data_IF_964806934922
#
_entry.id   IF_964806934922
#
_cell.length_a   1.000
_cell.length_b   1.000
_cell.length_c   1.000
_cell.angle_alpha   90.00
_cell.angle_beta   90.00
_cell.angle_gamma   90.00
#
_symmetry.space_group_name_H-M   'P 1'
#
loop_
_entity.id
_entity.type
_entity.pdbx_description
1 polymer ?
#
# COMPACT_ATOMS: atom_id res chain seq x y z
N UNK A 1 -2.46 -5.10 1.95
CA UNK A 1 -3.94 -6.62 2.43
C UNK A 1 -3.16 -7.04 3.60
N UNK A 2 -4.16 -7.93 4.07
CA UNK A 2 -3.72 -8.58 5.43
C UNK A 2 -3.71 -10.11 4.11
N UNK A 3 -2.75 -11.03 4.39
CA UNK A 3 -2.65 -12.38 4.19
C UNK A 3 -3.04 -13.21 5.10
N UNK A 4 -3.59 -14.53 5.04
CA UNK A 4 -3.74 -15.17 6.17
C UNK A 4 -3.46 -16.87 5.45
N UNK A 5 -2.85 -17.58 6.38
CA UNK A 5 -2.26 -19.21 5.77
C UNK A 5 -2.75 -19.72 6.68
N UNK A 6 -3.90 -20.91 6.01
CA UNK A 6 -4.32 -21.90 7.18
C UNK A 6 -3.21 -23.75 6.90
N UNK A 7 -2.57 -24.31 7.36
CA UNK A 7 -1.86 -25.42 7.05
C UNK A 7 -2.34 -26.41 8.04
N UNK A 8 -2.67 -27.21 7.39
CA UNK A 8 -2.95 -28.75 8.03
C UNK A 8 -2.19 -29.90 7.22
N UNK A 9 -1.93 -30.82 7.40
CA UNK A 9 -1.66 -32.15 7.29
C UNK A 9 -3.03 -32.92 6.49
N UNK A 10 -2.98 -33.97 5.71
CA UNK A 10 -3.51 -35.06 5.32
C UNK A 10 -4.69 -34.72 6.22
N UNK A 11 -4.48 -35.08 7.70
CA UNK A 11 -4.96 -35.58 8.67
C UNK A 11 -6.30 -34.72 9.09
N UNK A 12 -6.11 -33.28 8.81
CA UNK A 12 -6.41 -32.54 9.45
C UNK A 12 -6.05 -31.32 10.63
N UNK A 13 -4.58 -31.97 10.93
CA UNK A 13 -3.71 -31.95 11.84
C UNK A 13 -3.47 -30.27 11.52
N UNK A 14 -3.01 -29.18 12.89
CA UNK A 14 -2.34 -28.04 12.03
C UNK A 14 -0.81 -28.78 11.97
N UNK A 15 -0.31 -28.02 10.56
CA UNK A 15 1.30 -27.68 10.75
C UNK A 15 1.73 -26.47 11.64
N UNK A 16 2.26 -27.14 12.37
CA UNK A 16 2.71 -25.90 13.06
C UNK A 16 4.24 -25.47 13.34
N UNK A 17 4.16 -24.33 12.54
CA UNK A 17 6.08 -24.09 12.61
C UNK A 17 6.21 -22.42 13.13
N UNK A 18 8.01 -22.10 13.75
CA UNK A 18 7.80 -21.19 14.06
C UNK A 18 8.98 -20.15 13.18
N UNK A 19 9.08 -20.91 12.59
CA UNK A 19 10.00 -20.37 11.08
C UNK A 19 10.22 -20.83 9.80
N UNK A 20 10.67 -20.32 8.94
CA UNK A 20 11.06 -20.81 7.66
C UNK A 20 9.73 -20.75 6.95
N UNK A 21 8.69 -19.88 7.10
CA UNK A 21 7.63 -19.60 6.47
C UNK A 21 7.90 -18.04 5.63
N UNK A 22 7.64 -18.41 4.23
CA UNK A 22 7.62 -16.63 3.20
C UNK A 22 6.70 -16.84 2.32
N UNK A 23 6.39 -15.88 1.66
CA UNK A 23 5.82 -15.65 1.00
C UNK A 23 6.51 -14.84 -0.86
N UNK A 24 6.66 -15.87 -1.97
CA UNK A 24 8.08 -14.99 -2.60
C UNK A 24 6.57 -14.73 -4.07
N UNK A 25 6.87 -13.85 -4.86
CA UNK A 25 6.35 -13.35 -5.99
C UNK A 25 7.01 -13.92 -7.20
N UNK A 26 5.75 -14.41 -7.71
CA UNK A 26 5.97 -15.13 -9.12
C UNK A 26 4.67 -14.23 -9.97
N UNK A 27 5.79 -13.60 -10.80
CA UNK A 27 5.21 -12.95 -12.16
C UNK A 27 5.16 -11.58 -11.59
N UNK A 28 5.66 -10.50 -12.12
CA UNK A 28 5.41 -8.55 -11.49
C UNK A 28 5.31 -8.19 -12.57
N UNK A 29 4.08 -7.15 -12.55
CA UNK A 29 3.54 -6.15 -13.27
C UNK A 29 3.32 -5.02 -11.98
N UNK A 30 3.58 -5.15 -10.77
CA UNK A 30 3.54 -4.26 -9.59
C UNK A 30 4.89 -3.66 -8.87
N UNK A 31 4.96 -2.72 -9.11
CA UNK A 31 6.49 -1.87 -8.90
C UNK A 31 6.49 -2.10 -7.13
N UNK A 32 7.37 -2.25 -6.47
CA UNK A 32 7.58 -2.75 -5.14
C UNK A 32 6.66 -3.00 -4.08
N UNK A 33 6.71 -4.66 -4.56
CA UNK A 33 5.92 -5.53 -3.66
C UNK A 33 6.46 -5.83 -2.48
N UNK A 34 5.57 -5.84 -1.44
CA UNK A 34 6.37 -5.84 -0.01
C UNK A 34 5.51 -6.96 0.77
N UNK A 35 6.55 -8.05 1.41
CA UNK A 35 5.28 -8.73 2.25
C UNK A 35 6.16 -8.36 3.92
N UNK A 36 5.33 -8.25 4.98
CA UNK A 36 6.21 -8.01 5.97
C UNK A 36 6.58 -9.45 6.65
N UNK A 37 7.06 -9.49 8.07
CA UNK A 37 7.13 -10.79 9.32
C UNK A 37 6.19 -11.07 8.78
N UNK A 38 6.02 -12.64 9.49
CA UNK A 38 5.22 -13.60 9.49
C UNK A 38 4.90 -13.75 10.93
N UNK A 39 3.37 -13.34 10.97
CA UNK A 39 2.75 -13.11 12.45
C UNK A 39 2.84 -14.95 12.86
N UNK A 40 3.41 -15.08 13.83
CA UNK A 40 3.56 -17.14 14.10
C UNK A 40 2.85 -17.14 15.55
N UNK A 41 2.00 -16.22 15.62
CA UNK A 41 1.64 -16.37 17.55
C UNK A 41 0.18 -17.29 17.38
N UNK A 42 -0.37 -17.38 16.33
CA UNK A 42 -1.29 -18.74 16.25
C UNK A 42 -1.17 -19.98 15.33
N UNK A 43 0.50 -20.03 15.21
CA UNK A 43 1.07 -21.39 15.28
C UNK A 43 0.19 -22.74 15.52
N UNK A 44 0.22 -22.58 16.68
CA UNK A 44 -0.60 -23.94 17.00
C UNK A 44 -1.85 -24.57 16.22
N UNK A 45 -2.50 -23.51 15.85
CA UNK A 45 -3.69 -23.56 14.89
C UNK A 45 -3.66 -23.74 13.17
N UNK A 46 -1.88 -23.98 13.24
CA UNK A 46 -1.99 -23.81 12.13
C UNK A 46 -1.79 -22.60 11.12
N UNK A 47 -2.25 -21.32 11.71
CA UNK A 47 -2.70 -20.06 10.90
C UNK A 47 -1.29 -18.79 11.52
N UNK A 48 -1.33 -18.40 10.05
CA UNK A 48 -0.10 -17.65 9.81
C UNK A 48 -0.75 -16.83 8.98
N UNK A 49 0.05 -15.53 9.81
CA UNK A 49 -0.27 -13.87 9.16
C UNK A 49 0.66 -13.06 8.89
N UNK A 50 0.22 -12.34 7.47
CA UNK A 50 1.32 -11.28 6.76
C UNK A 50 0.58 -10.10 6.40
N UNK A 51 1.42 -8.98 6.35
CA UNK A 51 0.91 -7.74 5.24
C UNK A 51 1.59 -7.72 4.34
N UNK A 52 0.56 -6.96 3.12
CA UNK A 52 1.50 -7.22 1.86
C UNK A 52 1.07 -6.01 1.65
N UNK A 53 1.95 -5.10 0.96
CA UNK A 53 1.92 -3.18 0.27
C UNK A 53 2.30 -3.78 -1.51
N UNK A 54 2.11 -2.23 -1.97
CA UNK A 54 2.84 -2.35 -3.23
C UNK A 54 2.79 -0.99 -3.78
N UNK A 55 4.03 -0.20 -4.11
CA UNK A 55 4.41 0.86 -4.66
C UNK A 55 3.91 1.84 -5.88
N UNK A 56 2.87 0.46 -6.61
CA UNK A 56 1.78 1.02 -7.47
C UNK A 56 0.57 -0.07 -8.01
N UNK A 57 0.29 0.44 -8.85
CA UNK A 57 -0.96 -0.51 -10.27
C UNK A 57 -0.25 -1.84 -10.19
N UNK A 58 -1.22 -2.82 -10.65
CA UNK A 58 -0.78 -3.99 -11.40
C UNK A 58 -1.58 -5.37 -10.29
N UNK A 59 -0.77 -6.59 -11.24
CA UNK A 59 -1.17 -7.12 -10.41
C UNK A 59 -0.14 -8.25 -10.28
N UNK A 60 -0.27 -9.06 -8.77
CA UNK A 60 0.94 -9.91 -8.42
C UNK A 60 0.49 -11.36 -8.27
N UNK A 61 0.91 -12.65 -7.92
CA UNK A 61 0.77 -13.58 -7.24
C UNK A 61 1.89 -13.77 -6.53
N UNK A 62 1.51 -14.38 -4.93
CA UNK A 62 1.86 -14.81 -4.14
C UNK A 62 1.97 -16.30 -3.94
N UNK A 63 3.16 -16.63 -3.62
CA UNK A 63 3.48 -18.25 -2.99
C UNK A 63 3.92 -18.36 -1.84
N UNK A 64 3.24 -19.44 -1.38
CA UNK A 64 3.88 -19.48 0.03
C UNK A 64 5.00 -20.58 0.12
N UNK A 65 6.26 -20.41 0.88
CA UNK A 65 6.77 -21.16 0.90
C UNK A 65 7.39 -21.60 1.81
N UNK A 66 7.33 -22.98 2.06
CA UNK A 66 7.66 -23.54 3.64
C UNK A 66 8.87 -24.44 3.63
N UNK A 67 9.64 -23.89 4.01
CA UNK A 67 11.77 -24.43 4.25
C UNK A 67 11.42 -24.58 2.74
N UNK A 68 11.80 -23.48 2.35
CA UNK A 68 12.23 -23.73 0.93
C UNK A 68 11.30 -24.65 -0.27
N UNK A 69 10.20 -24.82 0.15
CA UNK A 69 9.00 -25.73 -0.76
C UNK A 69 8.38 -24.86 -1.13
N UNK A 70 8.03 -24.58 -2.51
CA UNK A 70 6.88 -23.51 -3.09
C UNK A 70 5.80 -24.66 -2.67
N UNK A 71 4.54 -24.33 -1.92
CA UNK A 71 3.15 -24.44 -1.99
C UNK A 71 2.41 -24.07 -2.97
N UNK A 72 2.48 -24.02 -4.59
CA UNK A 72 1.94 -23.54 -5.26
C UNK A 72 0.42 -23.56 -5.56
N UNK A 73 0.06 -25.11 -5.22
CA UNK A 73 -1.64 -25.05 -5.02
C UNK A 73 -1.90 -24.00 -3.84
N UNK A 74 -0.98 -23.23 -3.28
CA UNK A 74 -2.13 -22.19 -2.16
C UNK A 74 -1.51 -20.76 -2.86
N UNK A 75 -1.04 -20.36 -3.91
CA UNK A 75 -0.99 -19.25 -4.43
C UNK A 75 -2.51 -18.38 -4.31
N UNK A 76 -2.05 -16.83 -4.20
CA UNK A 76 -3.27 -15.81 -3.79
C UNK A 76 -2.71 -14.94 -4.91
N UNK A 77 -3.47 -14.42 -5.54
CA UNK A 77 -3.35 -13.10 -6.61
C UNK A 77 -4.15 -12.07 -6.06
N UNK A 78 -3.01 -10.92 -6.16
CA UNK A 78 -3.12 -9.16 -5.24
C UNK A 78 -3.59 -8.33 -6.57
N UNK A 79 -4.63 -8.15 -6.56
CA UNK A 79 -4.63 -6.70 -7.49
C UNK A 79 -4.60 -5.37 -6.62
N UNK A 80 -3.55 -4.72 -7.37
CA UNK A 80 -3.00 -3.42 -6.73
C UNK A 80 -3.44 -2.26 -7.65
N UNK A 81 -4.80 -1.17 -6.92
CA UNK A 81 -5.18 0.00 -7.62
C UNK A 81 -5.03 0.91 -6.97
N UNK A 82 -4.67 1.94 -8.00
CA UNK A 82 -4.42 3.41 -7.42
C UNK A 82 -5.96 3.88 -6.87
N UNK A 83 -5.08 4.57 -5.32
CA UNK A 83 -5.92 5.46 -4.54
C UNK A 83 -6.83 6.06 -5.26
N UNK A 84 -7.89 6.57 -4.87
CA UNK A 84 -8.49 7.50 -5.43
C UNK A 84 -8.27 9.11 -5.67
N UNK A 85 -8.26 9.79 -6.86
CA UNK A 85 -7.97 11.02 -6.64
C UNK A 85 -8.25 11.99 -5.34
N UNK A 86 -7.90 12.20 -4.88
CA UNK A 86 -8.15 13.24 -3.68
C UNK A 86 -8.12 15.00 -4.27
N UNK A 87 -9.24 15.89 -4.20
CA UNK A 87 -9.56 16.75 -4.70
C UNK A 87 -9.20 17.69 -3.63
N UNK A 88 -7.98 18.53 -3.44
CA UNK A 88 -7.54 19.30 -2.31
C UNK A 88 -8.41 20.49 -1.91
N UNK A 89 -8.42 20.12 -0.50
CA UNK A 89 -9.62 20.78 0.50
C UNK A 89 -9.88 21.24 0.98
N UNK A 90 -8.24 21.78 1.85
CA UNK A 90 -8.05 22.72 2.82
C UNK A 90 -7.27 23.94 2.37
N UNK A 91 -6.14 24.27 2.60
CA UNK A 91 -5.82 25.57 2.81
C UNK A 91 -4.45 25.59 1.83
N UNK A 92 -3.53 26.82 1.07
CA UNK A 92 -2.35 27.36 0.82
C UNK A 92 -1.82 28.36 1.28
N UNK A 93 -0.34 28.17 1.94
CA UNK A 93 0.17 29.43 2.33
C UNK A 93 0.70 30.14 0.57
N UNK A 94 0.39 31.46 0.74
CA UNK A 94 1.04 32.32 -0.47
C UNK A 94 1.48 33.79 0.88
N UNK A 95 2.19 33.90 0.71
CA UNK A 95 3.43 35.42 1.21
C UNK A 95 3.05 35.15 2.62
N UNK A 96 2.81 34.06 3.53
CA UNK A 96 2.61 33.98 4.81
C UNK A 96 1.35 34.34 5.27
N UNK A 97 0.07 34.33 4.04
CA UNK A 97 -0.95 33.78 4.24
C UNK A 97 -2.14 32.55 4.12
N UNK A 98 -2.84 32.58 5.10
CA UNK A 98 -3.35 30.73 4.16
C UNK A 98 -4.55 31.06 3.32
N UNK A 99 -5.13 30.89 2.18
CA UNK A 99 -6.42 31.13 1.49
C UNK A 99 -6.35 29.27 1.07
N UNK A 100 -8.01 29.53 1.37
CA UNK A 100 -8.59 28.10 0.61
C UNK A 100 -8.60 27.51 -0.69
N UNK A 101 -7.98 26.27 -0.61
CA UNK A 101 -8.17 25.86 -1.75
C UNK A 101 -8.86 25.36 -3.36
N UNK A 102 -10.00 25.37 -2.47
CA UNK A 102 -11.38 25.47 -3.51
C UNK A 102 -11.79 26.97 -3.95
N UNK A 103 -11.19 27.82 -3.69
CA UNK A 103 -11.33 29.12 -4.24
C UNK A 103 -9.97 29.95 -4.69
N UNK A 104 -8.99 29.56 -4.46
CA UNK A 104 -7.38 30.16 -5.15
C UNK A 104 -7.07 29.14 -5.67
N UNK A 105 -6.15 29.24 -6.77
CA UNK A 105 -6.01 30.65 -6.92
C UNK A 105 -7.28 30.88 -8.28
N UNK A 106 -7.45 32.03 -8.08
CA UNK A 106 -8.30 32.90 -9.34
C UNK A 106 -7.37 33.68 -9.98
N UNK A 107 -6.41 33.93 -9.81
CA UNK A 107 -5.49 34.58 -10.62
C UNK A 107 -4.13 33.69 -10.75
N UNK A 108 -3.13 34.30 -12.07
CA UNK A 108 -1.68 33.65 -11.65
C UNK A 108 -1.20 34.55 -12.41
N UNK A 109 0.46 34.41 -12.61
CA UNK A 109 1.41 35.12 -13.08
C UNK A 109 2.55 33.92 -13.21
N UNK A 110 3.88 34.19 -14.15
CA UNK A 110 4.98 33.12 -14.28
C UNK A 110 5.47 33.36 -13.49
N UNK A 111 6.12 32.40 -12.25
CA UNK A 111 6.76 32.61 -11.55
C UNK A 111 6.70 32.38 -9.93
N UNK A 112 4.86 32.70 -10.12
CA UNK A 112 3.92 32.48 -8.72
C UNK A 112 3.94 31.06 -8.24
N UNK A 113 4.13 30.65 -7.15
CA UNK A 113 4.03 29.53 -6.36
C UNK A 113 3.06 29.77 -4.97
N UNK A 114 2.87 28.55 -4.63
CA UNK A 114 2.32 28.55 -3.30
C UNK A 114 2.78 27.10 -2.82
N UNK A 115 2.32 27.23 -1.58
CA UNK A 115 2.38 26.02 -0.91
C UNK A 115 0.63 25.00 -0.25
N UNK A 116 0.58 23.96 -0.49
CA UNK A 116 0.03 23.14 0.02
C UNK A 116 -0.41 22.88 1.29
N UNK A 117 -0.78 23.42 2.12
CA UNK A 117 -0.78 23.15 3.70
C UNK A 117 -1.47 21.47 4.10
N UNK A 118 -1.03 21.37 5.22
CA UNK A 118 -0.95 19.88 5.76
C UNK A 118 -2.74 19.59 6.08
N UNK A 119 -3.36 20.34 6.29
CA UNK A 119 -4.61 20.58 6.23
C UNK A 119 -5.45 20.00 5.15
N UNK A 120 -4.99 19.83 3.66
CA UNK A 120 -4.98 19.05 2.60
C UNK A 120 -4.96 17.36 2.76
N UNK A 121 -3.97 17.12 3.98
CA UNK A 121 -3.66 15.44 3.53
C UNK A 121 -4.13 14.69 5.02
N UNK A 122 -4.00 13.16 4.26
CA UNK A 122 -4.78 12.84 5.55
C UNK A 122 -4.29 12.28 6.68
N UNK A 123 -4.72 12.24 8.08
CA UNK A 123 -3.85 12.33 8.91
C UNK A 123 -2.75 11.94 9.46
N UNK A 124 -1.88 12.39 9.68
CA UNK A 124 -0.31 11.82 9.52
C UNK A 124 0.70 11.93 8.48
N UNK A 125 0.18 11.74 7.37
CA UNK A 125 0.62 11.96 5.81
C UNK A 125 0.99 13.69 5.79
N UNK A 126 1.82 13.95 4.65
CA UNK A 126 2.67 14.95 4.37
C UNK A 126 2.56 14.96 2.56
N UNK A 127 2.88 16.40 1.72
CA UNK A 127 3.06 16.20 0.42
C UNK A 127 3.92 14.83 0.03
N UNK A 128 5.50 14.70 0.62
CA UNK A 128 5.67 13.50 0.10
C UNK A 128 4.90 12.42 0.11
N UNK A 129 3.79 11.93 0.87
CA UNK A 129 2.94 10.79 0.74
C UNK A 129 2.14 10.94 -0.75
N UNK A 130 2.55 11.63 -1.76
CA UNK A 130 1.17 11.88 -2.62
C UNK A 130 1.88 12.44 -3.85
N UNK A 131 0.99 11.92 -4.78
CA UNK A 131 1.23 12.44 -6.41
C UNK A 131 0.69 13.62 -6.55
N UNK A 132 0.92 14.50 -7.45
CA UNK A 132 0.32 15.57 -7.57
C UNK A 132 0.27 15.56 -9.26
N UNK A 133 -1.11 16.10 -9.60
CA UNK A 133 -1.16 16.55 -11.10
C UNK A 133 -2.12 17.51 -10.51
N UNK A 134 -2.55 18.68 -11.65
CA UNK A 134 -2.95 19.92 -12.05
C UNK A 134 -3.86 20.02 -13.67
N UNK A 135 -4.73 20.23 -13.46
CA UNK A 135 -5.65 20.40 -15.01
C UNK A 135 -5.55 22.11 -14.98
N UNK A 136 -4.79 22.99 -14.09
CA UNK A 136 -4.62 24.18 -14.47
C UNK A 136 -4.08 24.72 -15.37
N UNK A 137 -4.60 25.49 -16.51
CA UNK A 137 -3.16 26.08 -17.51
C UNK A 137 -3.62 27.31 -17.41
N UNK A 138 -2.23 28.26 -17.45
CA UNK A 138 -1.87 29.49 -17.31
C UNK A 138 -1.30 29.79 -18.67
#
# INVERSE_FOLDING_TARGET
AELHLVLHDISGNPIKVSEGLEFVQSGTNVPYVQVSAIDYSKNFSGEYKATVTGGGEGITTLIPVLNGVHQAGLSTTIQFTRAEDKIMSGTVSVNGTDLPTTTFPSQGFTGAYYQLNNDNFAPGKTAADYEFSSSASW
#
